data_IF_170196844529
#
_entry.id   IF_170196844529
#
_cell.length_a   1.000
_cell.length_b   1.000
_cell.length_c   1.000
_cell.angle_alpha   90.00
_cell.angle_beta   90.00
_cell.angle_gamma   90.00
#
_symmetry.space_group_name_H-M   'P 1'
#
loop_
_entity.id
_entity.type
_entity.pdbx_description
1 polymer ?
#
# COMPACT_ATOMS: atom_id res chain seq x y z
N UNK A 1 -67.35 -2.69 64.50
CA UNK A 1 -66.39 -2.35 63.74
C UNK A 1 -66.91 -1.40 63.25
N UNK A 2 -66.49 -0.33 63.56
CA UNK A 2 -66.71 1.40 61.93
C UNK A 2 -65.91 1.65 60.94
N UNK A 3 -66.24 1.43 60.10
CA UNK A 3 -66.05 1.80 58.86
C UNK A 3 -65.38 3.27 59.24
N UNK A 4 -63.57 3.38 59.07
CA UNK A 4 -63.28 4.70 58.58
C UNK A 4 -62.85 4.01 57.15
N UNK A 5 -63.19 3.51 56.49
CA UNK A 5 -62.62 3.11 55.15
C UNK A 5 -63.54 3.73 53.60
N UNK A 6 -64.77 4.20 53.28
CA UNK A 6 -65.18 4.42 52.18
C UNK A 6 -64.16 6.12 51.87
N UNK A 7 -64.55 6.93 52.89
CA UNK A 7 -64.14 8.25 51.67
C UNK A 7 -62.55 8.05 52.06
N UNK A 8 -61.87 7.73 52.71
CA UNK A 8 -60.62 7.62 52.33
C UNK A 8 -60.06 6.63 51.73
N UNK A 9 -60.27 5.49 51.30
CA UNK A 9 -60.34 4.73 49.97
C UNK A 9 -60.60 5.69 48.55
N UNK A 10 -62.04 6.16 48.67
CA UNK A 10 -62.24 6.98 47.26
C UNK A 10 -61.29 7.98 47.06
N UNK A 11 -60.78 8.59 48.21
CA UNK A 11 -59.59 10.07 48.13
C UNK A 11 -57.97 8.94 47.07
N UNK A 12 -58.41 7.85 47.89
CA UNK A 12 -56.80 6.91 47.62
C UNK A 12 -56.93 6.72 45.97
N UNK A 13 -57.96 5.96 45.72
CA UNK A 13 -58.74 5.36 44.75
C UNK A 13 -58.29 6.69 43.56
N UNK A 14 -58.97 7.49 44.06
CA UNK A 14 -58.98 8.89 42.71
C UNK A 14 -57.55 9.23 42.51
N UNK A 15 -57.13 9.43 43.69
CA UNK A 15 -55.28 9.88 43.76
C UNK A 15 -54.58 8.70 42.79
N UNK A 16 -54.69 7.99 42.76
CA UNK A 16 -53.81 6.36 42.30
C UNK A 16 -54.42 6.69 40.34
N UNK A 17 -55.71 6.60 40.24
CA UNK A 17 -56.15 7.07 38.89
C UNK A 17 -55.45 8.16 38.39
N UNK A 18 -55.47 9.69 39.32
CA UNK A 18 -54.79 10.23 38.62
C UNK A 18 -53.63 10.29 38.21
N UNK A 19 -52.94 9.54 39.18
CA UNK A 19 -51.02 9.39 38.83
C UNK A 19 -51.21 8.41 37.58
N UNK A 20 -51.89 7.06 37.57
CA UNK A 20 -51.81 6.49 36.24
C UNK A 20 -52.11 7.52 35.24
N UNK A 21 -53.28 8.36 35.05
CA UNK A 21 -53.51 9.35 33.88
C UNK A 21 -52.29 10.22 33.62
N UNK A 22 -51.47 10.65 34.72
CA UNK A 22 -50.62 11.66 34.44
C UNK A 22 -49.24 10.75 34.11
N UNK A 23 -49.46 9.71 34.42
CA UNK A 23 -47.75 8.92 33.88
C UNK A 23 -48.11 8.38 32.62
N UNK A 24 -49.21 7.81 32.05
CA UNK A 24 -49.89 7.87 30.56
C UNK A 24 -49.21 9.38 29.93
N UNK A 25 -50.03 10.35 30.39
CA UNK A 25 -50.00 12.05 29.49
C UNK A 25 -48.26 12.09 29.50
N UNK A 26 -47.43 11.94 30.52
CA UNK A 26 -46.19 12.11 30.55
C UNK A 26 -45.63 11.01 29.51
N UNK A 27 -45.99 9.89 29.32
CA UNK A 27 -45.07 8.96 28.59
C UNK A 27 -46.01 8.93 26.67
N UNK A 28 -47.01 9.65 26.58
CA UNK A 28 -47.59 10.21 25.08
C UNK A 28 -47.04 11.36 24.93
N UNK A 29 -46.48 12.24 26.19
CA UNK A 29 -45.57 13.59 25.51
C UNK A 29 -44.30 13.28 25.35
N UNK A 30 -43.82 12.16 25.73
CA UNK A 30 -42.20 12.41 25.24
C UNK A 30 -42.08 11.93 23.91
N UNK A 31 -40.88 11.89 23.70
CA UNK A 31 -40.85 11.70 22.14
C UNK A 31 -40.22 10.40 21.53
N UNK A 32 -40.23 9.89 23.18
CA UNK A 32 -39.52 8.23 22.83
C UNK A 32 -40.29 7.82 23.93
N UNK A 33 -40.88 6.33 23.94
CA UNK A 33 -41.56 6.10 24.98
C UNK A 33 -40.17 5.51 25.75
N UNK A 34 -40.30 4.79 27.10
CA UNK A 34 -38.94 4.18 27.57
C UNK A 34 -38.54 2.76 27.00
N UNK A 35 -39.34 2.16 26.34
CA UNK A 35 -39.27 0.70 25.44
C UNK A 35 -38.67 1.14 23.85
N UNK A 36 -39.09 2.04 23.82
CA UNK A 36 -38.19 2.36 22.56
C UNK A 36 -36.69 2.72 22.75
N UNK A 37 -36.78 3.55 24.17
CA UNK A 37 -35.29 4.54 24.71
C UNK A 37 -34.65 3.08 24.89
N UNK A 38 -34.57 2.03 24.92
CA UNK A 38 -34.55 0.56 25.45
C UNK A 38 -34.10 -0.18 24.25
N UNK A 39 -34.71 -0.02 23.29
CA UNK A 39 -34.68 -0.44 21.89
C UNK A 39 -33.37 0.22 21.13
N UNK A 40 -33.55 1.36 21.25
CA UNK A 40 -32.24 2.00 20.51
C UNK A 40 -30.85 1.82 20.92
N UNK A 41 -30.84 1.55 22.43
CA UNK A 41 -29.93 1.47 23.64
C UNK A 41 -29.09 0.30 22.95
N UNK A 42 -29.69 -0.76 22.87
CA UNK A 42 -30.26 -1.91 22.35
C UNK A 42 -29.23 -1.91 20.90
N UNK A 43 -29.20 -1.59 19.98
CA UNK A 43 -29.36 -1.64 18.64
C UNK A 43 -27.77 -0.88 18.58
N UNK A 44 -27.65 0.34 19.08
CA UNK A 44 -26.58 0.83 19.23
C UNK A 44 -25.31 -0.09 19.74
N UNK A 45 -25.73 -0.81 20.65
CA UNK A 45 -24.63 -1.50 21.38
C UNK A 45 -24.30 -2.82 20.17
N UNK A 46 -25.53 -3.07 20.11
CA UNK A 46 -25.06 -4.22 18.77
C UNK A 46 -24.54 -4.10 17.58
N UNK A 47 -25.33 -3.43 16.85
CA UNK A 47 -24.06 -2.02 15.72
C UNK A 47 -22.95 -1.63 16.25
N UNK A 48 -22.85 -1.71 17.17
CA UNK A 48 -20.95 -1.34 17.69
C UNK A 48 -20.23 -2.63 18.21
N UNK A 49 -20.98 -3.28 18.38
CA UNK A 49 -20.26 -4.99 18.49
C UNK A 49 -20.03 -5.43 17.04
N UNK A 50 -20.72 -5.57 16.04
CA UNK A 50 -20.99 -5.45 14.55
C UNK A 50 -19.41 -5.00 14.48
N UNK A 51 -19.54 -3.73 14.03
CA UNK A 51 -18.33 -2.64 13.59
C UNK A 51 -17.00 -3.19 14.22
N UNK A 52 -16.97 -3.57 16.21
CA UNK A 52 -15.73 -3.86 16.34
C UNK A 52 -15.03 -5.35 16.19
N UNK A 53 -16.06 -5.92 15.80
CA UNK A 53 -16.00 -7.56 14.88
C UNK A 53 -15.00 -7.57 13.82
N UNK A 54 -15.62 -6.60 12.82
CA UNK A 54 -15.43 -6.05 11.20
C UNK A 54 -13.74 -5.69 11.22
N UNK A 55 -14.01 -4.97 12.50
CA UNK A 55 -12.40 -4.13 12.40
C UNK A 55 -11.45 -4.89 12.65
N UNK A 56 -11.06 -6.10 13.80
CA UNK A 56 -10.88 -7.02 14.16
C UNK A 56 -10.11 -7.70 12.85
N UNK A 57 -11.53 -8.02 12.40
CA UNK A 57 -10.89 -9.24 11.54
C UNK A 57 -10.54 -8.35 10.14
N UNK A 58 -10.77 -7.40 9.79
CA UNK A 58 -9.90 -6.59 8.91
C UNK A 58 -8.47 -5.85 9.40
N UNK A 59 -8.04 -5.76 10.51
CA UNK A 59 -6.87 -5.47 10.85
C UNK A 59 -6.03 -6.77 11.40
N UNK A 60 -6.75 -8.02 11.92
CA UNK A 60 -5.88 -9.42 11.41
C UNK A 60 -5.61 -9.44 9.51
N UNK A 61 -6.19 -9.36 8.99
CA UNK A 61 -5.98 -9.32 7.35
C UNK A 61 -5.00 -8.56 7.24
N UNK A 62 -4.87 -7.47 7.60
CA UNK A 62 -4.00 -6.25 7.10
C UNK A 62 -2.75 -7.41 7.85
N UNK A 63 -2.74 -7.41 9.10
CA UNK A 63 -1.28 -8.27 9.64
C UNK A 63 -0.87 -9.42 8.41
N UNK A 64 -1.54 -10.13 8.13
CA UNK A 64 -1.89 -11.31 7.43
C UNK A 64 -1.05 -11.35 6.31
N UNK A 65 -1.75 -9.91 5.46
CA UNK A 65 -1.15 -9.42 4.10
C UNK A 65 0.19 -8.42 4.47
N UNK A 66 0.63 -7.93 5.85
CA UNK A 66 1.79 -7.17 5.99
C UNK A 66 2.73 -8.48 6.22
N UNK A 67 2.31 -9.17 6.64
CA UNK A 67 3.22 -11.09 7.43
C UNK A 67 3.75 -11.44 5.38
N UNK A 68 2.95 -11.36 4.19
CA UNK A 68 2.82 -12.09 3.50
C UNK A 68 3.73 -10.69 2.49
N UNK A 69 3.76 -9.89 2.56
CA UNK A 69 4.26 -8.40 2.55
C UNK A 69 5.93 -8.81 2.70
N UNK A 70 6.02 -8.63 3.55
CA UNK A 70 7.25 -9.01 4.40
C UNK A 70 8.19 -10.26 4.05
N UNK A 71 7.35 -11.39 3.54
CA UNK A 71 7.91 -12.30 3.59
C UNK A 71 8.15 -12.61 1.46
N UNK A 72 7.79 -11.45 0.99
CA UNK A 72 7.92 -11.34 -0.21
C UNK A 72 9.19 -10.87 -0.34
N UNK A 73 9.31 -9.55 0.59
CA UNK A 73 10.00 -8.21 0.80
C UNK A 73 11.54 -8.98 1.23
N UNK A 74 11.54 -10.26 1.98
CA UNK A 74 12.72 -11.29 1.91
C UNK A 74 12.80 -12.55 0.97
N UNK A 75 11.88 -12.63 0.47
CA UNK A 75 12.36 -13.33 -0.75
C UNK A 75 12.82 -12.21 -1.79
N UNK A 76 12.03 -11.52 -2.40
CA UNK A 76 12.81 -10.28 -3.50
C UNK A 76 14.67 -10.00 -2.98
N UNK A 77 14.62 -9.42 -1.37
CA UNK A 77 15.98 -9.33 -1.16
C UNK A 77 16.99 -10.46 -1.33
N UNK A 78 16.44 -11.77 -1.20
CA UNK A 78 16.86 -12.99 -1.30
C UNK A 78 16.93 -13.65 -2.96
N UNK A 79 16.21 -13.25 -3.82
CA UNK A 79 16.24 -12.85 -5.26
C UNK A 79 17.07 -12.00 -6.11
N UNK A 80 17.09 -10.24 -5.30
CA UNK A 80 17.70 -9.58 -5.75
C UNK A 80 19.47 -9.56 -5.24
N UNK A 81 19.52 -10.41 -3.90
CA UNK A 81 20.88 -10.80 -3.59
C UNK A 81 22.01 -12.10 -4.41
N UNK A 82 20.58 -12.62 -5.61
CA UNK A 82 21.53 -13.21 -6.67
C UNK A 82 21.88 -12.62 -8.10
N UNK A 83 21.70 -11.01 -8.02
CA UNK A 83 22.53 -10.17 -8.94
C UNK A 83 23.88 -10.10 -8.23
N UNK A 84 24.84 -11.07 -9.09
CA UNK A 84 25.89 -10.44 -8.45
C UNK A 84 26.29 -8.99 -8.32
N UNK A 85 26.19 -8.83 -7.73
CA UNK A 85 26.75 -6.71 -7.29
C UNK A 85 27.91 -7.40 -7.28
N UNK A 86 29.13 -7.67 -7.90
CA UNK A 86 30.76 -7.22 -7.36
C UNK A 86 30.11 -5.86 -6.79
N UNK A 87 30.56 -6.11 -5.68
CA UNK A 87 30.49 -4.82 -4.34
C UNK A 87 31.77 -4.28 -3.97
N UNK A 88 33.04 -4.32 -5.44
CA UNK A 88 33.85 -3.46 -5.57
C UNK A 88 33.78 -2.59 -6.89
N UNK A 89 32.84 -2.88 -7.89
CA UNK A 89 32.75 -2.13 -9.37
C UNK A 89 31.63 -1.02 -9.37
N UNK A 90 30.37 -0.77 -7.96
CA UNK A 90 29.05 -0.13 -7.93
C UNK A 90 28.55 0.14 -9.20
N UNK A 91 28.63 -0.86 -10.66
CA UNK A 91 28.00 -0.65 -11.14
C UNK A 91 27.30 -2.59 -11.10
N UNK A 92 26.04 -2.66 -11.82
CA UNK A 92 25.43 -3.88 -12.26
C UNK A 92 25.83 -4.30 -13.15
N UNK A 93 26.76 -5.99 -13.60
CA UNK A 93 27.36 -6.54 -14.46
C UNK A 93 26.63 -5.97 -15.42
N UNK A 94 25.38 -6.61 -15.95
CA UNK A 94 24.93 -6.19 -17.37
C UNK A 94 24.83 -4.51 -17.58
N UNK A 95 25.25 -3.89 -17.30
CA UNK A 95 25.37 -2.41 -17.09
C UNK A 95 26.50 -2.07 -17.58
N UNK A 96 27.63 -2.83 -16.86
CA UNK A 96 29.41 -2.88 -17.48
C UNK A 96 29.25 -3.55 -18.71
N UNK A 97 28.47 -5.12 -19.05
CA UNK A 97 28.46 -5.26 -20.19
C UNK A 97 28.20 -4.17 -21.93
N UNK A 98 26.98 -3.87 -21.56
CA UNK A 98 26.45 -2.68 -22.07
C UNK A 98 27.35 -1.61 -22.82
N UNK A 99 28.14 -1.15 -21.40
CA UNK A 99 29.43 -0.31 -21.47
C UNK A 99 29.88 -0.84 -22.72
N UNK A 100 31.02 -1.80 -22.49
CA UNK A 100 31.82 -2.91 -23.20
C UNK A 100 31.61 -3.03 -25.28
N UNK A 101 29.91 -3.16 -24.93
CA UNK A 101 29.13 -3.08 -26.48
C UNK A 101 29.41 -2.05 -27.10
N UNK A 102 29.31 -0.68 -26.24
CA UNK A 102 29.27 0.42 -26.65
C UNK A 102 30.52 0.72 -26.85
N UNK A 103 31.71 0.43 -25.96
CA UNK A 103 33.21 0.63 -26.34
C UNK A 103 33.72 0.15 -27.16
N UNK A 104 33.33 -0.97 -27.91
CA UNK A 104 33.85 -1.60 -29.62
C UNK A 104 33.30 -0.93 -30.29
N UNK A 105 32.64 0.50 -30.18
CA UNK A 105 32.03 1.07 -31.24
C UNK A 105 32.06 2.43 -30.98
N UNK A 106 32.35 3.34 -31.93
CA UNK A 106 32.57 4.60 -31.80
C UNK A 106 31.23 5.36 -31.01
N UNK A 107 29.73 5.10 -32.11
CA UNK A 107 28.75 5.38 -31.84
C UNK A 107 27.83 4.15 -32.32
N UNK A 108 26.69 3.99 -31.58
CA UNK A 108 25.77 3.41 -31.98
C UNK A 108 24.19 3.55 -31.81
N UNK A 109 23.75 3.60 -32.86
CA UNK A 109 22.17 4.03 -32.80
C UNK A 109 21.19 3.00 -31.87
N UNK A 110 19.95 3.48 -31.02
CA UNK A 110 19.41 2.97 -30.24
C UNK A 110 18.92 1.64 -30.39
N UNK A 111 18.18 1.20 -31.93
CA UNK A 111 17.19 -0.05 -32.25
C UNK A 111 18.55 -0.94 -32.62
N UNK A 112 20.01 -0.30 -32.84
CA UNK A 112 20.68 -1.28 -32.82
C UNK A 112 21.70 -1.76 -31.46
N UNK A 113 21.38 -0.64 -30.73
CA UNK A 113 22.13 -1.23 -29.42
C UNK A 113 21.14 -2.19 -28.16
N UNK A 114 19.45 -2.13 -28.77
CA UNK A 114 18.68 -2.68 -28.34
C UNK A 114 18.88 -4.25 -28.73
N UNK A 115 18.75 -4.33 -29.66
CA UNK A 115 19.53 -5.57 -30.80
C UNK A 115 20.53 -6.33 -30.09
N UNK A 116 21.39 -5.28 -29.89
CA UNK A 116 22.60 -6.40 -29.21
C UNK A 116 22.84 -7.03 -27.79
N UNK A 117 22.14 -6.23 -27.06
CA UNK A 117 21.61 -6.30 -25.93
C UNK A 117 20.57 -7.76 -25.67
N UNK A 118 19.42 -7.44 -26.31
CA UNK A 118 18.84 -8.87 -26.63
C UNK A 118 19.53 -10.69 -26.83
N UNK A 119 20.72 -9.55 -27.99
CA UNK A 119 21.31 -11.06 -28.04
C UNK A 119 22.45 -11.40 -27.44
N UNK A 120 23.29 -10.45 -26.77
CA UNK A 120 24.25 -10.66 -25.77
C UNK A 120 23.90 -10.90 -24.36
N UNK A 121 23.04 -10.53 -24.15
CA UNK A 121 22.50 -10.14 -22.35
C UNK A 121 21.50 -10.92 -22.01
N UNK A 122 20.95 -11.84 -21.24
CA UNK A 122 20.12 -12.52 -20.35
C UNK A 122 18.67 -12.14 -20.47
N UNK A 123 18.56 -10.55 -21.53
CA UNK A 123 17.62 -9.61 -21.30
C UNK A 123 16.27 -10.48 -22.57
N UNK A 124 15.39 -10.55 -22.00
CA UNK A 124 13.78 -11.06 -22.65
C UNK A 124 12.99 -9.56 -23.19
N UNK A 125 13.12 -8.34 -23.15
CA UNK A 125 12.31 -7.53 -23.55
C UNK A 125 13.20 -6.08 -24.16
N UNK A 126 12.50 -5.74 -24.67
CA UNK A 126 13.03 -4.26 -25.04
C UNK A 126 12.93 -2.72 -24.40
N UNK A 127 11.47 -3.10 -23.13
CA UNK A 127 11.99 -1.82 -22.45
C UNK A 127 12.36 -2.11 -21.85
N UNK A 128 13.21 -3.27 -20.57
CA UNK A 128 14.01 -3.67 -19.57
C UNK A 128 15.70 -3.24 -20.67
N UNK A 129 15.77 -3.54 -21.89
CA UNK A 129 16.83 -2.84 -22.25
C UNK A 129 17.19 -1.42 -22.74
N UNK A 130 15.95 -0.87 -22.59
CA UNK A 130 15.84 0.84 -22.51
C UNK A 130 16.35 1.09 -21.43
N UNK A 131 15.62 0.49 -20.32
CA UNK A 131 15.74 1.23 -18.78
C UNK A 131 17.49 1.01 -18.23
N UNK A 132 17.90 -0.17 -18.85
CA UNK A 132 19.65 -0.26 -19.06
C UNK A 132 20.04 0.98 -19.51
N UNK A 133 19.86 1.61 -20.69
CA UNK A 133 20.15 2.43 -21.29
C UNK A 133 19.64 3.60 -20.79
N UNK A 134 18.87 3.84 -20.23
CA UNK A 134 18.33 5.29 -19.71
C UNK A 134 19.49 5.03 -17.99
N UNK A 135 19.11 3.91 -17.96
CA UNK A 135 20.05 4.06 -16.11
C UNK A 135 21.99 4.56 -16.63
N UNK A 136 22.35 4.38 -17.76
CA UNK A 136 23.66 4.21 -18.23
C UNK A 136 23.67 6.00 -18.13
N UNK A 137 22.55 6.47 -18.77
CA UNK A 137 22.76 8.02 -19.51
C UNK A 137 22.34 9.22 -18.08
N UNK A 138 21.44 8.57 -17.92
CA UNK A 138 21.33 9.34 -16.24
C UNK A 138 22.02 9.66 -15.18
N UNK A 139 23.14 8.61 -15.23
CA UNK A 139 24.10 7.98 -14.14
C UNK A 139 25.49 8.61 -15.10
N UNK A 140 25.18 9.66 -16.53
CA UNK A 140 26.10 10.20 -17.17
C UNK A 140 27.47 8.89 -17.64
N UNK A 141 27.38 7.55 -18.13
CA UNK A 141 28.46 6.81 -18.65
C UNK A 141 28.24 6.91 -20.03
N UNK A 142 27.31 7.21 -20.13
CA UNK A 142 26.70 7.57 -21.39
C UNK A 142 25.71 8.35 -22.56
N UNK A 143 25.79 9.03 -23.67
CA UNK A 143 25.01 10.09 -24.22
C UNK A 143 24.88 10.07 -25.27
N UNK A 144 23.95 10.80 -25.82
CA UNK A 144 23.18 10.97 -26.89
C UNK A 144 23.68 11.78 -28.14
N UNK A 145 24.57 11.78 -28.77
CA UNK A 145 25.28 13.06 -29.73
C UNK A 145 24.06 13.87 -29.68
N UNK A 146 23.34 13.42 -30.79
CA UNK A 146 22.50 14.21 -31.33
C UNK A 146 20.74 13.70 -30.83
N UNK A 147 19.74 14.41 -31.19
CA UNK A 147 18.42 14.26 -31.35
C UNK A 147 17.80 12.92 -32.01
N UNK A 148 19.26 12.77 -33.21
CA UNK A 148 18.52 11.63 -34.02
C UNK A 148 19.77 10.54 -34.02
N UNK A 149 20.25 10.08 -32.81
CA UNK A 149 20.09 8.83 -32.28
C UNK A 149 21.41 8.06 -32.33
N UNK A 150 22.06 8.27 -32.36
CA UNK A 150 24.11 6.99 -31.77
C UNK A 150 24.33 7.62 -29.97
N UNK A 151 24.31 6.81 -29.28
CA UNK A 151 24.54 6.57 -27.80
C UNK A 151 26.26 6.40 -28.16
N UNK A 152 27.03 7.22 -27.07
CA UNK A 152 28.93 7.21 -27.20
C UNK A 152 28.72 7.51 -25.80
N UNK A 153 30.24 6.93 -25.02
CA UNK A 153 30.43 6.93 -24.27
C UNK A 153 31.46 7.91 -23.71
N UNK A 154 30.64 8.47 -22.85
CA UNK A 154 31.18 10.20 -21.83
C UNK A 154 32.41 9.91 -21.24
N UNK A 155 32.89 10.77 -21.00
CA UNK A 155 34.88 10.48 -20.38
C UNK A 155 34.43 9.78 -19.35
N UNK A 156 33.24 9.78 -18.31
CA UNK A 156 32.97 9.10 -16.73
C UNK A 156 32.82 7.90 -17.41
N UNK A 157 32.20 7.41 -18.51
CA UNK A 157 32.27 6.09 -19.07
C UNK A 157 33.53 5.50 -19.49
N UNK A 158 34.47 6.40 -20.27
CA UNK A 158 35.64 5.72 -20.28
C UNK A 158 36.62 5.28 -19.15
N UNK A 159 36.71 6.62 -18.35
CA UNK A 159 37.32 6.59 -17.16
C UNK A 159 37.10 5.05 -16.20
N UNK A 160 35.81 4.78 -16.23
CA UNK A 160 35.22 3.74 -15.33
C UNK A 160 35.87 2.59 -15.92
N UNK A 161 35.79 2.34 -17.14
CA UNK A 161 35.99 1.20 -18.78
C UNK A 161 37.74 1.16 -17.91
N UNK A 162 38.59 1.82 -17.87
CA UNK A 162 40.05 1.88 -17.88
C UNK A 162 40.33 1.99 -16.30
N UNK A 163 40.09 2.96 -15.57
CA UNK A 163 39.96 2.51 -13.80
C UNK A 163 39.89 0.87 -14.05
N UNK A 164 39.18 0.00 -14.32
CA UNK A 164 38.64 -1.36 -13.44
C UNK A 164 39.18 -2.20 -14.71
N UNK A 165 40.51 -1.55 -15.85
CA UNK A 165 41.00 -2.86 -16.50
C UNK A 165 40.16 -3.47 -17.93
N UNK A 166 39.01 -2.68 -17.95
CA UNK A 166 38.29 -3.66 -19.60
C UNK A 166 38.45 -2.90 -20.69
N UNK A 167 39.02 -1.88 -20.38
CA UNK A 167 39.40 -1.51 -21.95
C UNK A 167 41.15 -0.45 -21.70
N UNK A 168 41.99 -1.03 -22.51
CA UNK A 168 43.22 -1.40 -22.70
C UNK A 168 43.39 0.75 -23.14
#
# INVERSE_FOLDING_TARGET
>A
MPYLSTPVYEFHKKRQEELVNLKQEIENNTLLTKEQSINIRRNIKEVKSEYESDLEEKDAEIEDLKALLNKNNKQKTKIETIKETDEKLGLEKNLIDILLIISQREAIEEDSLISLILKKLPVNSKTKAKVYIEKLENNKYIQMINWSAPYTLTNKGREFLVDNNFVD
#
